data_IF_929653086667
#
_entry.id   IF_929653086667
#
_cell.length_a   1.000
_cell.length_b   1.000
_cell.length_c   1.000
_cell.angle_alpha   90.00
_cell.angle_beta   90.00
_cell.angle_gamma   90.00
#
_symmetry.space_group_name_H-M   'P 1'
#
loop_
_entity.id
_entity.type
_entity.pdbx_description
1 polymer ?
#
# COMPACT_ATOMS: atom_id res chain seq x y z
N UNK A 1 13.44 -1.22 6.28
CA UNK A 1 12.19 -2.50 6.65
C UNK A 1 11.48 -2.72 7.98
N UNK A 2 10.30 -2.70 7.50
CA UNK A 2 9.93 -3.09 9.09
C UNK A 2 9.06 -4.54 8.35
N UNK A 3 9.34 -5.62 8.69
CA UNK A 3 8.31 -6.83 8.20
C UNK A 3 7.48 -7.34 9.69
N UNK A 4 6.23 -7.34 9.60
CA UNK A 4 5.56 -8.11 10.46
C UNK A 4 5.38 -9.48 9.80
N UNK A 5 4.83 -10.28 10.49
CA UNK A 5 4.45 -11.76 9.91
C UNK A 5 3.16 -11.76 11.23
N UNK A 6 1.80 -11.02 10.65
CA UNK A 6 0.35 -11.34 11.44
C UNK A 6 0.43 -13.20 11.13
N UNK A 7 0.98 -13.88 12.68
CA UNK A 7 0.68 -15.53 12.24
C UNK A 7 -0.81 -15.55 12.86
N UNK A 8 -1.69 -15.93 12.40
CA UNK A 8 -2.93 -16.38 13.05
C UNK A 8 -4.03 -16.24 14.40
N UNK A 9 -4.05 -15.67 14.25
CA UNK A 9 -4.62 -15.03 16.04
C UNK A 9 -6.40 -15.75 15.61
N UNK A 10 -6.76 -16.54 15.15
CA UNK A 10 -8.08 -17.09 15.44
C UNK A 10 -8.12 -18.81 15.18
N UNK A 11 -8.15 -19.81 16.08
CA UNK A 11 -7.90 -21.02 16.20
C UNK A 11 -9.19 -21.84 15.62
N UNK A 12 -9.01 -22.32 14.38
CA UNK A 12 -9.98 -23.06 13.74
C UNK A 12 -9.49 -23.26 12.74
N UNK A 13 -8.91 -24.79 12.53
CA UNK A 13 -8.48 -25.53 10.91
C UNK A 13 -9.89 -25.54 10.04
N UNK A 14 -9.60 -24.16 8.77
CA UNK A 14 -10.75 -24.28 7.66
C UNK A 14 -10.04 -24.80 6.66
N UNK A 15 -10.47 -25.31 5.49
CA UNK A 15 -9.37 -26.49 4.43
C UNK A 15 -9.23 -25.46 3.82
N UNK A 16 -9.07 -24.16 4.09
CA UNK A 16 -8.52 -23.23 2.97
C UNK A 16 -7.73 -22.10 3.88
N UNK A 17 -6.00 -22.92 4.28
CA UNK A 17 -5.50 -21.41 4.33
C UNK A 17 -5.06 -20.80 3.47
N UNK A 18 -5.86 -19.76 2.39
CA UNK A 18 -5.25 -19.14 1.34
C UNK A 18 -4.44 -18.29 2.12
N UNK A 19 -3.03 -18.10 1.65
CA UNK A 19 -2.13 -17.52 1.98
C UNK A 19 -1.36 -16.86 1.01
N UNK A 20 -1.35 -15.45 0.46
CA UNK A 20 -0.75 -14.67 -0.46
C UNK A 20 -0.17 -13.57 0.19
N UNK A 21 1.24 -13.25 -0.16
CA UNK A 21 1.77 -12.27 0.24
C UNK A 21 3.29 -12.06 -0.52
N UNK A 22 4.13 -11.16 -1.09
CA UNK A 22 5.03 -11.00 -0.97
C UNK A 22 5.60 -9.39 -0.59
N UNK A 23 7.53 -9.64 -0.19
CA UNK A 23 8.03 -8.77 -0.24
C UNK A 23 9.55 -8.70 -1.23
N UNK A 24 9.79 -7.93 -2.10
CA UNK A 24 10.35 -7.44 -3.00
C UNK A 24 11.55 -5.99 -2.52
N UNK A 25 12.49 -6.22 -2.90
CA UNK A 25 13.56 -5.18 -3.24
C UNK A 25 13.99 -4.96 -4.61
N UNK A 26 14.49 -3.68 -4.73
CA UNK A 26 14.79 -3.24 -6.27
C UNK A 26 16.31 -3.47 -6.21
N UNK A 27 17.13 -4.15 -6.86
CA UNK A 27 18.87 -4.47 -6.63
C UNK A 27 19.52 -3.20 -7.26
N UNK A 28 19.01 -2.67 -8.44
CA UNK A 28 19.81 -1.51 -9.01
C UNK A 28 18.71 -0.53 -9.44
N UNK A 29 19.43 0.57 -9.22
CA UNK A 29 19.18 1.92 -9.55
C UNK A 29 18.22 1.99 -11.09
N UNK A 30 17.76 2.62 -11.54
CA UNK A 30 16.78 2.49 -12.40
C UNK A 30 16.41 3.92 -12.45
N UNK A 31 16.51 4.96 -13.77
CA UNK A 31 16.26 6.01 -14.64
C UNK A 31 15.62 6.29 -15.73
N UNK A 32 15.56 7.09 -16.71
CA UNK A 32 15.29 7.63 -17.63
C UNK A 32 14.12 7.37 -18.98
N UNK A 33 13.25 6.42 -18.13
CA UNK A 33 11.84 6.11 -18.92
C UNK A 33 10.75 5.53 -17.91
N UNK A 34 9.63 6.05 -18.70
CA UNK A 34 8.35 5.43 -17.92
C UNK A 34 8.21 3.76 -17.77
N UNK A 35 8.38 3.36 -16.77
CA UNK A 35 8.35 1.68 -16.66
C UNK A 35 8.26 1.40 -15.89
N UNK A 36 7.44 0.21 -15.50
CA UNK A 36 7.28 -0.68 -14.70
C UNK A 36 8.32 -0.92 -13.31
N UNK A 37 8.44 -0.99 -12.42
CA UNK A 37 9.13 -1.03 -11.48
C UNK A 37 9.75 -2.27 -11.23
N UNK A 38 10.33 -3.28 -11.57
CA UNK A 38 10.80 -4.73 -11.17
C UNK A 38 11.36 -4.51 -10.06
N UNK A 39 10.79 -4.91 -9.32
CA UNK A 39 11.27 -5.05 -8.04
C UNK A 39 11.87 -6.82 -7.74
N UNK A 40 13.17 -7.16 -7.86
CA UNK A 40 13.91 -8.10 -8.38
C UNK A 40 14.77 -9.34 -7.41
N UNK A 41 14.86 -8.81 -6.68
CA UNK A 41 15.01 -9.28 -4.95
C UNK A 41 13.98 -9.65 -3.98
N UNK A 42 13.69 -11.03 -4.30
CA UNK A 42 12.56 -11.27 -3.38
C UNK A 42 13.09 -11.86 -2.48
N UNK A 43 12.84 -11.27 -0.85
CA UNK A 43 12.41 -11.67 0.67
C UNK A 43 11.49 -12.54 0.69
N UNK A 44 10.20 -12.42 0.21
CA UNK A 44 9.02 -13.33 0.64
C UNK A 44 8.31 -13.40 -1.15
N UNK A 45 7.60 -14.35 -1.40
CA UNK A 45 6.58 -14.66 -2.57
C UNK A 45 5.47 -15.86 -1.75
N UNK A 46 5.03 -15.82 -0.94
CA UNK A 46 3.81 -17.18 -0.54
C UNK A 46 2.65 -16.95 -1.31
N UNK A 47 2.62 -18.32 -2.42
CA UNK A 47 1.81 -18.47 -3.26
C UNK A 47 2.35 -18.20 -4.29
N UNK A 48 3.95 -17.30 -4.47
CA UNK A 48 3.98 -16.97 -6.39
C UNK A 48 2.88 -16.14 -7.08
N UNK A 49 2.69 -15.25 -6.07
CA UNK A 49 1.52 -14.47 -6.96
C UNK A 49 2.39 -13.09 -7.17
N UNK A 50 3.74 -13.07 -7.08
CA UNK A 50 4.37 -11.36 -7.32
C UNK A 50 5.27 -12.29 -8.80
N UNK A 51 5.34 -11.55 -9.81
CA UNK A 51 5.63 -11.70 -10.72
C UNK A 51 7.43 -11.19 -10.78
N UNK A 52 8.12 -11.68 -10.61
CA UNK A 52 9.51 -10.80 -10.41
C UNK A 52 10.01 -10.44 -11.71
N UNK A 53 9.73 -11.17 -12.95
CA UNK A 53 9.70 -10.84 -14.62
C UNK A 53 9.13 -9.60 -15.07
N UNK A 54 8.09 -9.45 -14.74
CA UNK A 54 6.87 -7.96 -15.23
C UNK A 54 7.27 -7.22 -13.80
N UNK A 55 7.29 -7.48 -12.85
CA UNK A 55 6.89 -6.52 -11.83
C UNK A 55 5.62 -6.50 -10.80
N UNK A 56 4.59 -7.33 -11.74
CA UNK A 56 3.30 -7.43 -11.26
C UNK A 56 3.32 -8.30 -10.01
N UNK A 57 2.22 -8.12 -9.03
CA UNK A 57 1.31 -8.99 -7.97
C UNK A 57 -0.33 -8.94 -8.73
N UNK A 58 -0.28 -10.56 -8.72
CA UNK A 58 -1.82 -10.77 -9.43
C UNK A 58 -2.69 -11.01 -8.68
N UNK A 59 -3.91 -11.40 -8.11
CA UNK A 59 -4.97 -11.23 -7.12
C UNK A 59 -5.20 -12.66 -7.22
N UNK A 60 -4.99 -13.40 -6.28
CA UNK A 60 -5.02 -14.76 -6.59
C UNK A 60 -6.60 -15.40 -6.65
N UNK A 61 -7.66 -14.31 -5.58
CA UNK A 61 -8.78 -14.85 -5.00
C UNK A 61 -9.06 -13.03 -4.79
N UNK A 62 -10.56 -13.20 -4.84
CA UNK A 62 -11.68 -11.89 -4.49
C UNK A 62 -11.17 -11.73 -2.83
N UNK A 63 -10.49 -10.48 -2.72
CA UNK A 63 -10.44 -10.01 -1.22
C UNK A 63 -9.99 -8.68 -0.90
N UNK A 64 -9.47 -8.45 0.54
CA UNK A 64 -9.07 -7.11 0.99
C UNK A 64 -7.27 -7.55 0.46
N UNK A 65 -6.55 -6.34 0.17
CA UNK A 65 -5.19 -6.56 -0.24
C UNK A 65 -4.95 -5.46 0.25
N UNK A 66 -3.62 -5.84 1.64
CA UNK A 66 -2.59 -4.80 2.32
C UNK A 66 -1.83 -4.20 1.21
N UNK A 67 -1.15 -3.31 0.52
CA UNK A 67 0.37 -2.82 0.17
C UNK A 67 1.23 -1.53 0.31
N UNK A 68 2.56 -1.97 0.25
CA UNK A 68 3.48 -0.88 0.79
C UNK A 68 4.90 -1.04 0.22
N UNK A 69 4.69 0.31 -0.33
CA UNK A 69 5.61 0.65 -1.51
C UNK A 69 6.51 1.94 -0.67
N UNK A 70 7.74 1.57 -0.77
CA UNK A 70 9.08 2.95 -0.27
C UNK A 70 9.50 2.92 -1.15
N UNK A 71 10.05 4.31 -1.81
CA UNK A 71 10.97 4.48 -2.82
C UNK A 71 12.13 5.13 -2.45
N UNK A 72 13.27 5.25 -2.72
CA UNK A 72 14.61 6.15 -1.97
C UNK A 72 15.40 6.79 -3.07
N UNK A 73 15.46 7.82 -2.82
CA UNK A 73 16.62 9.06 -3.38
C UNK A 73 17.99 8.75 -3.19
N UNK A 74 18.87 8.77 -4.16
CA UNK A 74 19.88 9.19 -3.47
C UNK A 74 20.87 10.45 -5.08
N UNK A 75 21.01 11.27 -3.87
CA UNK A 75 21.91 12.59 -4.75
C UNK A 75 20.86 13.69 -5.91
N UNK A 76 21.30 14.24 -6.28
CA UNK A 76 20.25 15.19 -7.48
C UNK A 76 19.52 14.93 -8.04
N UNK A 77 18.58 13.95 -7.68
CA UNK A 77 17.16 13.11 -8.16
C UNK A 77 15.79 13.15 -8.16
N UNK A 78 14.91 13.37 -8.25
CA UNK A 78 13.62 13.44 -8.20
C UNK A 78 13.00 11.98 -8.62
N UNK A 79 11.98 11.65 -7.16
CA UNK A 79 11.59 10.43 -7.46
C UNK A 79 9.83 10.90 -7.79
N UNK A 80 8.92 9.85 -8.63
CA UNK A 80 7.55 10.01 -8.49
C UNK A 80 7.13 8.35 -8.81
N UNK A 81 6.31 7.75 -8.31
CA UNK A 81 6.22 6.04 -8.45
C UNK A 81 4.91 6.64 -8.73
N UNK A 82 4.08 5.75 -9.54
CA UNK A 82 2.52 5.61 -9.51
C UNK A 82 1.80 4.11 -8.97
N UNK A 83 1.02 4.12 -7.98
CA UNK A 83 0.23 3.12 -8.11
C UNK A 83 -0.73 2.70 -9.60
N UNK A 84 -0.35 1.38 -9.79
CA UNK A 84 -0.82 0.97 -10.97
C UNK A 84 -2.10 0.02 -10.84
N UNK A 85 -3.37 -0.50 -11.35
CA UNK A 85 -4.22 -1.45 -10.98
C UNK A 85 -4.62 -1.77 -12.06
N UNK A 86 -4.84 -2.75 -13.03
CA UNK A 86 -5.21 -3.40 -14.23
C UNK A 86 -4.28 -1.66 -15.36
N UNK A 87 -3.12 -1.91 -15.63
CA UNK A 87 -2.74 -0.97 -16.17
C UNK A 87 -3.00 0.91 -16.24
N UNK A 88 -3.65 0.84 -15.46
CA UNK A 88 -4.45 2.16 -15.00
C UNK A 88 -4.13 2.98 -13.76
N UNK A 89 -3.51 4.11 -13.94
CA UNK A 89 -3.26 4.75 -12.42
C UNK A 89 -3.96 4.52 -11.94
N UNK A 90 -3.89 4.57 -10.50
CA UNK A 90 -4.87 4.21 -9.22
C UNK A 90 -4.90 5.69 -8.47
N UNK A 91 -6.20 6.37 -8.67
CA UNK A 91 -6.86 7.51 -7.91
C UNK A 91 -5.62 8.57 -7.58
N UNK A 92 -4.49 8.86 -7.92
CA UNK A 92 -3.72 9.50 -7.62
C UNK A 92 -3.13 9.27 -6.28
N UNK A 93 -3.01 8.09 -6.00
CA UNK A 93 -2.22 7.36 -5.67
C UNK A 93 -0.28 6.85 -5.91
N UNK A 94 0.39 8.19 -5.43
CA UNK A 94 1.64 8.29 -5.80
C UNK A 94 2.46 8.20 -4.74
N UNK A 95 3.98 8.37 -4.71
CA UNK A 95 5.01 8.44 -3.89
C UNK A 95 6.04 9.15 -5.04
N UNK A 96 6.13 10.39 -3.98
CA UNK A 96 6.72 11.63 -4.96
C UNK A 96 7.63 12.05 -3.69
N UNK A 97 9.08 12.71 -3.97
CA UNK A 97 10.07 13.37 -3.35
C UNK A 97 11.17 14.10 -4.19
N UNK A 98 11.33 15.37 -3.55
CA UNK A 98 12.14 16.08 -4.51
C UNK A 98 13.48 16.63 -3.86
N UNK A 99 14.59 16.43 -4.56
CA UNK A 99 15.83 16.59 -4.25
C UNK A 99 15.92 17.93 -3.45
N UNK A 100 16.62 17.69 -2.23
CA UNK A 100 17.06 19.01 -1.82
C UNK A 100 18.40 18.72 -1.19
N UNK A 101 19.63 19.72 -0.85
CA UNK A 101 21.00 19.53 -1.49
C UNK A 101 20.95 18.68 -0.05
N UNK A 102 22.31 17.81 -0.43
CA UNK A 102 23.07 16.83 -0.13
C UNK A 102 21.74 15.47 0.85
N UNK A 103 20.51 15.50 -0.01
CA UNK A 103 19.70 13.82 0.85
C UNK A 103 19.66 12.82 0.46
N UNK A 104 19.85 11.73 1.04
CA UNK A 104 19.16 10.59 1.03
C UNK A 104 17.61 10.61 1.77
N UNK A 105 17.06 10.78 0.47
CA UNK A 105 15.38 10.93 0.84
C UNK A 105 14.49 9.36 0.68
N UNK A 106 13.63 9.24 1.79
CA UNK A 106 12.73 8.12 1.29
C UNK A 106 11.05 8.97 1.56
N UNK A 107 10.66 8.01 0.43
CA UNK A 107 8.65 8.33 0.44
C UNK A 107 8.60 6.86 0.28
N UNK A 108 7.17 6.52 0.96
CA UNK A 108 6.23 5.80 1.30
C UNK A 108 4.59 5.83 1.37
N UNK A 109 4.30 4.84 0.87
CA UNK A 109 2.92 4.66 0.93
C UNK A 109 2.33 3.36 1.29
N UNK A 110 1.02 3.49 1.75
CA UNK A 110 0.18 1.98 1.87
C UNK A 110 -1.28 2.13 1.75
N UNK A 111 -1.44 1.18 1.35
CA UNK A 111 -3.13 1.13 0.43
C UNK A 111 -3.88 -0.25 1.06
N UNK A 112 -5.10 0.07 1.37
CA UNK A 112 -6.09 -1.36 1.17
C UNK A 112 -6.67 -1.17 -0.07
N UNK A 113 -6.24 -1.93 -0.75
CA UNK A 113 -7.26 -2.30 -2.11
C UNK A 113 -8.53 -3.73 -1.92
N UNK A 114 -9.54 -3.62 -2.41
CA UNK A 114 -9.99 -4.30 -2.75
C UNK A 114 -10.01 -4.78 -4.23
N UNK A 115 -9.41 -6.15 -4.83
CA UNK A 115 -9.29 -6.43 -5.58
C UNK A 115 -9.91 -8.14 -5.98
N UNK A 116 -10.60 -8.19 -7.32
CA UNK A 116 -10.58 -9.35 -8.08
C UNK A 116 -10.00 -10.42 -8.70
N UNK A 117 -10.22 -11.66 -7.99
CA UNK A 117 -9.64 -12.65 -8.68
C UNK A 117 -8.86 -12.19 -10.23
N UNK A 118 -7.38 -12.13 -10.33
CA UNK A 118 -6.80 -12.10 -11.72
C UNK A 118 -6.90 -10.24 -11.78
N UNK A 119 -7.14 -9.45 -10.99
CA UNK A 119 -6.47 -8.26 -11.16
C UNK A 119 -4.79 -8.25 -10.61
N UNK A 120 -4.22 -7.48 -11.28
CA UNK A 120 -2.96 -6.78 -11.55
C UNK A 120 -2.46 -5.76 -10.70
N UNK A 121 -1.44 -5.59 -9.42
CA UNK A 121 -0.90 -4.72 -9.28
C UNK A 121 0.43 -4.33 -9.47
N UNK A 122 0.89 -3.21 -9.79
CA UNK A 122 2.31 -2.95 -9.78
C UNK A 122 2.39 -1.59 -9.21
N UNK A 123 4.18 -0.97 -9.38
CA UNK A 123 4.27 0.39 -9.53
C UNK A 123 5.12 1.18 -10.61
N UNK A 124 4.40 2.09 -11.18
CA UNK A 124 5.31 2.55 -12.46
C UNK A 124 6.02 4.10 -12.32
N UNK A 125 7.32 4.01 -12.44
CA UNK A 125 8.39 4.79 -12.51
C UNK A 125 7.79 6.54 -13.44
N UNK A 126 7.43 7.11 -13.30
CA UNK A 126 7.45 8.25 -14.17
C UNK A 126 8.75 8.71 -15.32
N UNK A 127 7.96 9.09 -16.41
CA UNK A 127 9.48 9.31 -17.12
C UNK A 127 10.21 10.60 -16.50
N UNK A 128 11.55 10.73 -16.82
CA UNK A 128 12.76 11.83 -16.23
C UNK A 128 12.90 11.39 -14.95
N UNK A 129 12.23 10.63 -14.29
CA UNK A 129 12.14 10.43 -12.17
C UNK A 129 13.48 9.19 -12.36
N UNK A 130 13.56 9.32 -11.17
CA UNK A 130 14.74 8.31 -10.58
C UNK A 130 14.18 7.45 -9.21
N UNK A 131 14.87 6.15 -9.85
CA UNK A 131 14.67 5.19 -8.43
C UNK A 131 16.22 4.73 -7.81
N UNK A 132 16.44 4.69 -6.16
CA UNK A 132 17.46 4.06 -6.10
C UNK A 132 17.14 2.86 -5.96
N UNK A 133 18.27 1.91 -6.43
CA UNK A 133 18.43 0.38 -6.18
C UNK A 133 18.91 -0.14 -4.97
N UNK A 134 19.99 -1.28 -4.89
CA UNK A 134 20.63 -1.57 -3.61
C UNK A 134 19.71 -2.27 -2.49
N UNK A 135 18.41 -2.39 -2.76
CA UNK A 135 17.23 -2.87 -1.92
C UNK A 135 16.77 -1.55 -0.84
N UNK A 136 17.02 -0.51 -1.42
CA UNK A 136 16.15 0.57 -0.24
C UNK A 136 14.92 1.21 -0.94
N UNK A 137 15.14 0.53 -1.95
CA UNK A 137 13.29 0.90 -2.60
C UNK A 137 12.70 -0.76 -2.69
N UNK A 138 11.59 -0.47 -2.68
CA UNK A 138 10.95 -1.91 -1.90
C UNK A 138 9.46 -1.89 -2.39
N UNK A 139 8.69 -2.89 -2.47
CA UNK A 139 7.31 -3.41 -2.86
C UNK A 139 6.97 -4.40 -2.23
N UNK A 140 5.99 -4.31 -1.66
CA UNK A 140 5.52 -5.33 -0.53
C UNK A 140 3.66 -5.36 -0.24
N UNK A 141 3.29 -6.53 -0.18
CA UNK A 141 1.59 -6.86 -0.28
C UNK A 141 1.22 -8.02 0.11
N UNK A 142 -0.06 -8.65 1.02
CA UNK A 142 -0.32 -9.20 1.65
C UNK A 142 -2.23 -9.22 0.91
N UNK A 143 -2.72 -10.55 1.55
CA UNK A 143 -4.21 -10.69 1.48
C UNK A 143 -4.20 -10.94 2.99
N UNK A 144 -5.01 -9.85 3.54
CA UNK A 144 -5.71 -9.39 4.22
C UNK A 144 -6.76 -10.30 4.99
N UNK A 145 -7.96 -10.50 3.85
CA UNK A 145 -9.06 -10.93 4.58
C UNK A 145 -9.81 -11.33 2.68
N UNK A 146 -10.27 -12.54 2.92
CA UNK A 146 -10.75 -13.24 1.68
C UNK A 146 -12.26 -12.37 1.54
N UNK A 147 -13.09 -12.69 0.64
CA UNK A 147 -14.00 -12.15 0.23
C UNK A 147 -14.60 -13.79 -0.28
N UNK A 148 -15.37 -14.10 1.43
CA UNK A 148 -15.87 -15.36 0.69
C UNK A 148 -17.36 -15.45 -0.05
N UNK A 149 -17.37 -15.92 -0.99
CA UNK A 149 -18.73 -16.15 -1.63
C UNK A 149 -19.64 -16.70 -1.28
N UNK A 150 -18.94 -17.88 -0.47
CA UNK A 150 -20.38 -18.18 0.80
C UNK A 150 -21.28 -17.08 1.94
N UNK A 151 -22.28 -17.04 1.65
CA UNK A 151 -23.27 -16.53 2.59
C UNK A 151 -22.73 -16.59 4.22
N UNK A 152 -22.96 -18.00 4.35
CA UNK A 152 -22.62 -18.67 5.71
C UNK A 152 -21.47 -18.36 6.54
N UNK A 153 -20.46 -17.79 5.68
CA UNK A 153 -19.48 -17.82 6.12
C UNK A 153 -19.67 -16.27 6.58
N UNK A 154 -19.42 -15.70 5.33
CA UNK A 154 -19.92 -14.15 5.96
C UNK A 154 -20.41 -13.22 7.52
N UNK A 155 -21.67 -14.43 7.44
CA UNK A 155 -22.22 -14.50 9.21
C UNK A 155 -21.34 -14.80 10.31
N UNK A 156 -20.22 -15.23 9.87
CA UNK A 156 -19.91 -15.79 11.40
C UNK A 156 -18.21 -14.92 11.73
N UNK A 157 -18.48 -13.88 11.28
CA UNK A 157 -16.74 -12.59 11.32
C UNK A 157 -17.57 -11.55 11.50
N UNK A 158 -17.21 -10.82 13.10
CA UNK A 158 -16.87 -9.55 12.87
C UNK A 158 -15.91 -8.92 12.18
N UNK A 159 -15.75 -8.39 11.00
CA UNK A 159 -14.93 -7.54 9.60
C UNK A 159 -14.76 -6.46 9.89
N UNK A 160 -13.82 -5.73 10.99
CA UNK A 160 -13.76 -4.14 10.88
C UNK A 160 -12.54 -3.63 10.26
N UNK A 161 -12.49 -2.67 9.43
CA UNK A 161 -11.32 -2.11 8.87
C UNK A 161 -12.01 -1.14 7.59
N UNK A 162 -10.85 0.02 8.05
CA UNK A 162 -11.28 1.08 7.09
C UNK A 162 -9.99 1.86 6.49
N UNK A 163 -9.84 2.71 5.24
CA UNK A 163 -9.21 3.58 4.52
C UNK A 163 -9.82 4.29 4.31
N UNK A 164 -8.90 6.30 4.76
CA UNK A 164 -9.52 7.41 4.18
C UNK A 164 -8.34 8.15 3.91
N UNK A 165 -8.76 8.73 3.38
CA UNK A 165 -8.36 9.91 2.66
C UNK A 165 -8.68 10.97 3.15
N UNK A 166 -7.77 12.37 2.99
CA UNK A 166 -7.92 13.72 2.69
C UNK A 166 -8.67 13.99 1.35
N UNK A 167 -9.20 15.30 1.32
CA UNK A 167 -9.98 15.76 0.36
C UNK A 167 -8.96 17.05 -0.28
N UNK A 168 -8.42 17.37 1.01
CA UNK A 168 -7.79 18.85 0.41
C UNK A 168 -6.43 18.96 1.79
N UNK A 169 -5.56 19.75 1.65
CA UNK A 169 -4.50 20.26 2.43
C UNK A 169 -5.61 20.78 4.37
N UNK A 170 -4.62 20.26 4.84
CA UNK A 170 -4.90 20.86 6.33
C UNK A 170 -3.69 21.57 6.50
N UNK A 171 -4.41 22.80 6.99
CA UNK A 171 -3.33 23.95 7.04
C UNK A 171 -2.42 23.46 8.83
N UNK A 172 -1.34 24.57 8.94
CA UNK A 172 -0.58 24.72 10.27
C UNK A 172 -1.09 25.05 11.69
N UNK A 173 -2.19 24.97 11.82
CA UNK A 173 -3.04 25.35 13.16
C UNK A 173 -3.15 24.00 14.02
N UNK A 174 -3.15 24.08 14.91
CA UNK A 174 -3.25 22.74 15.70
C UNK A 174 -4.99 22.67 15.49
N UNK A 175 -5.22 21.54 14.68
CA UNK A 175 -6.96 20.78 15.08
C UNK A 175 -6.50 18.87 14.91
N UNK A 176 -7.75 18.43 14.83
CA UNK A 176 -8.25 17.11 14.56
C UNK A 176 -7.70 16.81 13.22
N UNK A 177 -7.25 15.59 12.71
CA UNK A 177 -7.06 15.34 11.70
C UNK A 177 -8.33 14.75 10.79
N UNK A 178 -9.28 15.18 10.13
CA UNK A 178 -10.33 14.51 9.77
C UNK A 178 -10.18 14.14 7.89
N UNK A 179 -10.28 12.48 7.90
CA UNK A 179 -9.78 12.14 6.85
C UNK A 179 -10.89 12.03 6.22
N UNK A 180 -12.12 12.71 5.68
CA UNK A 180 -13.15 12.74 5.26
C UNK A 180 -13.70 12.06 3.40
N UNK A 181 -12.49 11.64 3.72
CA UNK A 181 -12.84 10.76 2.07
C UNK A 181 -12.94 9.16 2.71
N UNK A 182 -13.66 8.41 2.66
CA UNK A 182 -13.56 6.87 2.88
C UNK A 182 -13.34 6.30 1.55
N UNK A 183 -12.75 5.19 1.27
CA UNK A 183 -11.97 4.29 0.67
C UNK A 183 -12.70 3.09 0.87
N UNK A 184 -12.75 2.53 2.07
CA UNK A 184 -13.40 1.07 2.46
C UNK A 184 -13.64 2.29 4.09
N UNK A 185 -14.79 1.14 4.49
CA UNK A 185 -15.30 1.35 5.73
C UNK A 185 -16.51 -0.07 5.93
N UNK A 186 -15.51 -1.14 6.20
CA UNK A 186 -16.12 -2.55 6.49
C UNK A 186 -16.17 -2.23 8.16
N UNK A 187 -17.37 -2.85 8.21
CA UNK A 187 -18.46 -2.82 9.17
C UNK A 187 -18.82 -1.29 9.24
N UNK A 188 -18.63 -0.14 8.75
CA UNK A 188 -18.98 1.22 9.21
C UNK A 188 -18.85 1.48 10.55
N UNK A 189 -17.42 1.16 10.82
CA UNK A 189 -17.12 1.66 12.35
C UNK A 189 -16.38 2.89 12.41
N UNK A 190 -15.69 3.44 11.32
CA UNK A 190 -14.87 4.99 10.73
C UNK A 190 -16.06 5.91 10.78
N UNK A 191 -16.02 7.08 11.33
CA UNK A 191 -17.03 8.43 11.35
C UNK A 191 -15.86 9.32 10.85
N UNK A 192 -16.11 9.45 9.64
CA UNK A 192 -15.55 10.51 8.70
C UNK A 192 -15.48 11.98 8.66
N UNK A 193 -16.90 12.37 9.78
CA UNK A 193 -17.30 13.38 9.88
C UNK A 193 -16.56 14.23 11.88
N UNK A 194 -16.00 12.82 12.15
CA UNK A 194 -15.62 13.14 13.35
C UNK A 194 -13.80 12.88 13.23
N UNK A 195 -13.44 11.81 12.37
CA UNK A 195 -12.19 11.16 12.32
C UNK A 195 -11.98 10.23 13.18
N UNK A 196 -12.92 9.58 13.96
CA UNK A 196 -13.13 8.40 14.62
C UNK A 196 -13.45 7.25 14.56
N UNK A 197 -12.15 6.18 14.34
CA UNK A 197 -13.12 4.45 14.64
C UNK A 197 -12.91 3.73 15.55
N UNK A 198 -14.29 3.54 15.73
CA UNK A 198 -14.52 2.67 16.92
C UNK A 198 -14.43 1.09 16.71
N UNK A 199 -13.59 0.87 17.58
CA UNK A 199 -13.20 -0.76 17.23
C UNK A 199 -14.20 -1.10 18.23
N UNK A 200 -14.99 -2.38 17.25
CA UNK A 200 -15.96 -3.37 17.65
C UNK A 200 -15.73 -4.30 18.45
N UNK A 201 -14.63 -4.83 18.65
CA UNK A 201 -14.25 -6.08 19.36
C UNK A 201 -13.06 -5.75 19.64
N UNK A 202 -12.91 -6.41 20.95
CA UNK A 202 -11.63 -6.72 21.84
C UNK A 202 -10.68 -7.33 20.67
N UNK A 203 -9.17 -6.74 20.72
CA UNK A 203 -7.89 -7.18 19.70
C UNK A 203 -6.69 -6.36 19.33
N UNK A 204 -6.35 -7.59 18.83
CA UNK A 204 -5.37 -6.08 17.91
C UNK A 204 -5.64 -5.67 17.06
N UNK A 205 -5.38 -4.39 16.92
CA UNK A 205 -5.67 -3.50 15.58
C UNK A 205 -4.27 -2.87 15.09
N UNK A 206 -4.48 -2.72 13.78
CA UNK A 206 -3.13 -2.51 13.32
C UNK A 206 -3.31 -1.05 12.58
N UNK A 207 -2.58 0.07 12.60
CA UNK A 207 -3.04 2.07 11.85
C UNK A 207 -1.45 2.07 11.06
N UNK A 208 -2.18 2.02 10.07
CA UNK A 208 -1.12 2.69 9.24
C UNK A 208 -1.69 4.31 8.21
N UNK A 209 -0.55 5.57 8.82
CA UNK A 209 -0.74 6.71 8.54
C UNK A 209 0.13 7.44 7.17
N UNK A 210 -0.32 7.31 6.41
CA UNK A 210 1.31 8.18 5.48
C UNK A 210 0.51 9.96 5.20
N UNK A 211 1.10 10.82 5.22
CA UNK A 211 1.49 12.17 5.10
C UNK A 211 2.07 12.83 4.20
N UNK A 212 1.85 13.43 3.27
CA UNK A 212 2.66 14.76 2.44
C UNK A 212 3.01 15.92 2.56
N UNK A 213 3.74 16.21 2.80
CA UNK A 213 3.46 18.01 3.46
C UNK A 213 4.74 18.55 1.59
N UNK A 214 3.89 19.79 1.48
CA UNK A 214 4.67 20.94 0.74
C UNK A 214 4.93 22.14 1.16
N UNK A 215 5.56 22.94 0.96
CA UNK A 215 6.32 24.18 0.85
C UNK A 215 5.47 25.15 -0.15
N UNK A 216 4.70 26.24 0.40
CA UNK A 216 4.13 27.26 -0.81
C UNK A 216 5.07 28.22 -0.94
N UNK A 217 6.12 27.98 0.05
CA UNK A 217 7.07 29.40 0.10
C UNK A 217 8.51 29.32 -0.78
N UNK A 218 8.48 28.95 -2.48
CA UNK A 218 9.03 29.04 -3.47
C UNK A 218 8.49 29.73 -4.83
N UNK A 219 8.32 31.18 -4.46
CA UNK A 219 8.17 31.95 -5.79
C UNK A 219 9.55 32.97 -5.88
#
# INVERSE_FOLDING_TARGET
MLSFFVKDLFYSRRPTDWRSGFSAGLSSTISSSETNVIFNTIDANIGGHYDQTSGKFRAPIDGYYMFFFTGHIQSSNNMYIDLIINDSVYKDKWVYDQYNTDSYDTASNSIILHLNMGDEVNLRLHSGYYLYGSNRSSFSGFLLQIEEANAVCRQLGWKAGFSASLSSSIGTSETDIIFNVININIGGHYNQTSGKFRVPLDGYNMFFFNGYTYSTNEM
#
